data_IF_483831895023
#
_entry.id   IF_483831895023
#
_cell.length_a   1.000
_cell.length_b   1.000
_cell.length_c   1.000
_cell.angle_alpha   90.00
_cell.angle_beta   90.00
_cell.angle_gamma   90.00
#
_symmetry.space_group_name_H-M   'P 1'
#
loop_
_entity.id
_entity.type
_entity.pdbx_description
1 polymer ?
#
# COMPACT_ATOMS: atom_id res chain seq x y z
N UNK A 1 -8.51 -18.59 -9.71
CA UNK A 1 -9.30 -17.79 -10.42
C UNK A 1 -10.08 -17.14 -10.44
N UNK A 2 -11.61 -17.04 -10.23
CA UNK A 2 -12.46 -16.25 -9.73
C UNK A 2 -12.67 -15.49 -8.64
N UNK A 3 -11.45 -15.66 -7.47
CA UNK A 3 -11.27 -14.82 -5.94
C UNK A 3 -10.24 -13.81 -6.74
N UNK A 4 -9.54 -13.85 -7.24
CA UNK A 4 -8.35 -12.97 -7.62
C UNK A 4 -8.75 -11.35 -8.87
N UNK A 5 -9.85 -11.66 -9.31
CA UNK A 5 -10.63 -10.75 -10.27
C UNK A 5 -11.34 -9.55 -10.05
N UNK A 6 -11.79 -9.99 -7.92
CA UNK A 6 -13.06 -9.56 -7.77
C UNK A 6 -12.74 -8.08 -6.89
N UNK A 7 -11.16 -7.82 -6.79
CA UNK A 7 -10.38 -6.48 -6.39
C UNK A 7 -10.49 -5.74 -7.72
N UNK A 8 -10.51 -5.99 -8.53
CA UNK A 8 -10.47 -5.20 -9.43
C UNK A 8 -12.01 -4.60 -10.11
N UNK A 9 -12.64 -4.68 -9.46
CA UNK A 9 -14.27 -3.98 -9.76
C UNK A 9 -14.95 -5.38 -10.65
N UNK A 10 -16.53 -4.88 -11.29
CA UNK A 10 -17.48 -5.34 -12.40
C UNK A 10 -16.84 -5.93 -13.71
N UNK A 11 -15.46 -6.52 -13.83
CA UNK A 11 -15.53 -7.10 -15.07
C UNK A 11 -16.05 -8.01 -15.44
N UNK A 12 -16.81 -8.47 -14.95
CA UNK A 12 -17.93 -10.12 -15.86
C UNK A 12 -19.13 -9.76 -14.75
N UNK A 13 -20.63 -10.33 -15.66
CA UNK A 13 -21.93 -10.43 -14.84
C UNK A 13 -21.81 -12.09 -14.54
N UNK A 14 -22.88 -12.60 -13.50
CA UNK A 14 -22.58 -13.82 -12.93
C UNK A 14 -23.50 -14.49 -13.93
N UNK A 15 -23.14 -15.93 -14.63
CA UNK A 15 -23.59 -16.50 -15.96
C UNK A 15 -23.75 -16.27 -17.08
N UNK A 16 -22.60 -14.75 -17.63
CA UNK A 16 -22.06 -14.57 -18.92
C UNK A 16 -20.58 -14.37 -19.49
N UNK A 17 -20.13 -14.51 -17.82
CA UNK A 17 -18.45 -14.76 -18.24
C UNK A 17 -18.12 -13.31 -18.22
N UNK A 18 -16.92 -13.02 -18.73
CA UNK A 18 -15.83 -11.94 -19.06
C UNK A 18 -16.50 -11.03 -19.91
N UNK A 19 -16.65 -9.84 -20.36
CA UNK A 19 -16.11 -9.16 -21.08
C UNK A 19 -14.74 -8.84 -22.04
N UNK A 20 -14.76 -10.03 -22.92
CA UNK A 20 -13.38 -9.98 -23.47
C UNK A 20 -12.98 -7.92 -23.95
N UNK A 21 -13.63 -7.63 -24.07
CA UNK A 21 -13.06 -6.26 -25.12
C UNK A 21 -12.88 -5.10 -23.70
N UNK A 22 -13.49 -5.15 -22.57
CA UNK A 22 -13.04 -4.55 -21.18
C UNK A 22 -12.08 -5.04 -20.40
N UNK A 23 -11.92 -6.40 -20.87
CA UNK A 23 -10.84 -7.47 -19.61
C UNK A 23 -9.24 -7.06 -21.06
N UNK A 24 -9.59 -6.77 -21.97
CA UNK A 24 -8.21 -6.43 -22.68
C UNK A 24 -7.91 -4.94 -22.70
N UNK A 25 -9.36 -4.24 -22.50
CA UNK A 25 -8.94 -2.98 -22.19
C UNK A 25 -8.39 -2.53 -20.68
N UNK A 26 -8.85 -3.39 -19.87
CA UNK A 26 -7.64 -3.05 -18.33
C UNK A 26 -6.43 -3.45 -18.83
N UNK A 27 -6.08 -4.60 -19.21
CA UNK A 27 -4.57 -5.09 -19.26
C UNK A 27 -3.74 -4.18 -20.03
N UNK A 28 -5.05 -3.20 -21.27
CA UNK A 28 -3.86 -2.70 -21.81
C UNK A 28 -3.54 -1.56 -21.44
N UNK A 29 -4.35 -0.97 -20.48
CA UNK A 29 -4.28 0.24 -19.62
C UNK A 29 -3.17 0.10 -18.35
N UNK A 30 -3.50 -1.07 -17.80
CA UNK A 30 -2.48 -1.35 -16.35
C UNK A 30 -0.83 -1.82 -17.54
N UNK A 31 -0.90 -2.49 -18.73
CA UNK A 31 0.85 -2.64 -19.24
C UNK A 31 0.95 -1.16 -20.06
N UNK A 32 0.05 -0.22 -20.27
CA UNK A 32 0.94 0.52 -21.34
C UNK A 32 0.83 2.12 -20.60
N UNK A 33 0.60 1.69 -19.16
CA UNK A 33 0.68 2.88 -18.00
C UNK A 33 2.22 3.02 -17.80
N UNK A 34 3.49 3.68 -19.10
CA UNK A 34 4.88 3.78 -18.90
C UNK A 34 5.22 4.52 -17.67
N UNK A 35 4.34 5.19 -17.40
CA UNK A 35 5.03 5.82 -16.06
C UNK A 35 5.24 5.33 -15.12
N UNK A 36 6.46 5.11 -13.91
CA UNK A 36 6.77 4.94 -12.68
C UNK A 36 5.87 5.48 -12.17
N UNK A 37 4.98 4.74 -10.98
CA UNK A 37 4.19 5.12 -10.32
C UNK A 37 5.44 5.57 -8.96
N UNK A 38 5.02 7.33 -8.38
CA UNK A 38 5.74 7.65 -7.42
C UNK A 38 4.83 7.47 -6.44
N UNK A 39 5.85 6.89 -5.33
CA UNK A 39 4.93 6.25 -4.08
C UNK A 39 5.58 7.05 -2.69
N UNK A 40 5.15 7.62 -1.94
CA UNK A 40 5.69 8.39 -0.61
C UNK A 40 5.73 7.47 0.76
N UNK A 41 6.39 7.23 1.91
CA UNK A 41 6.69 6.34 3.31
C UNK A 41 6.10 7.32 4.12
N UNK A 42 5.26 7.16 5.20
CA UNK A 42 5.45 8.46 6.49
C UNK A 42 5.23 6.97 7.92
N UNK A 43 6.41 7.50 8.17
CA UNK A 43 7.19 6.88 9.75
C UNK A 43 8.27 5.62 9.34
N UNK A 44 8.96 6.18 9.74
CA UNK A 44 10.57 5.75 9.35
C UNK A 44 10.84 4.83 10.72
N UNK A 45 9.83 4.34 11.13
CA UNK A 45 10.07 3.35 12.26
C UNK A 45 10.79 2.20 11.83
N UNK A 46 10.56 1.01 12.68
CA UNK A 46 11.36 -0.08 12.06
C UNK A 46 10.23 -1.24 10.94
N UNK A 47 9.33 -0.69 10.66
CA UNK A 47 8.44 -1.38 9.39
C UNK A 47 8.99 -0.48 8.49
N UNK A 48 8.89 0.90 9.01
CA UNK A 48 9.20 1.75 7.43
C UNK A 48 10.43 1.15 6.50
N UNK A 49 11.82 2.09 7.69
CA UNK A 49 13.09 1.12 7.68
C UNK A 49 13.04 0.25 6.52
N UNK A 50 12.48 -0.96 6.86
CA UNK A 50 12.75 -2.31 6.47
C UNK A 50 11.79 -1.95 4.75
N UNK A 51 10.93 -1.31 4.23
CA UNK A 51 10.33 -1.07 3.56
C UNK A 51 11.32 -0.03 2.30
N UNK A 52 12.06 0.96 3.18
CA UNK A 52 13.09 1.85 2.40
C UNK A 52 14.15 0.85 1.93
N UNK A 53 14.59 -0.26 2.05
CA UNK A 53 15.50 -1.05 1.57
C UNK A 53 14.78 -1.91 0.70
N UNK A 54 13.31 -1.89 0.26
CA UNK A 54 12.48 -2.89 -0.28
C UNK A 54 12.49 -2.44 -2.01
N UNK A 55 13.10 -3.35 -2.66
CA UNK A 55 13.44 -3.04 -3.93
C UNK A 55 11.93 -2.74 -4.86
N UNK A 56 11.14 -1.85 -4.88
CA UNK A 56 9.66 -2.02 -5.25
C UNK A 56 9.86 -1.91 -6.96
N UNK A 57 11.15 -1.17 -7.42
CA UNK A 57 11.09 -1.19 -8.91
C UNK A 57 11.13 -2.48 -9.43
N UNK A 58 12.09 -3.48 -9.28
CA UNK A 58 12.29 -4.96 -9.95
C UNK A 58 11.38 -5.40 -10.22
N UNK A 59 10.63 -5.28 -9.65
CA UNK A 59 8.67 -6.25 -9.94
C UNK A 59 8.11 -5.39 -10.80
N UNK A 60 7.88 -4.16 -10.47
CA UNK A 60 6.62 -3.27 -10.75
C UNK A 60 7.57 -2.12 -11.09
N UNK A 61 6.35 -1.18 -11.82
CA UNK A 61 6.77 -0.11 -12.14
C UNK A 61 6.47 1.25 -10.95
N UNK A 62 6.79 1.30 -9.54
CA UNK A 62 6.51 1.85 -8.49
C UNK A 62 8.13 2.26 -7.76
N UNK A 63 8.25 3.38 -7.74
CA UNK A 63 9.13 4.21 -6.72
C UNK A 63 9.16 4.85 -5.51
N UNK A 64 9.26 4.58 -4.50
CA UNK A 64 9.11 4.99 -3.31
C UNK A 64 10.28 6.50 -3.32
N UNK A 65 9.85 7.32 -3.42
CA UNK A 65 10.36 8.25 -4.05
C UNK A 65 11.26 9.49 -2.52
N UNK A 66 10.31 8.92 -2.17
CA UNK A 66 11.04 10.07 -0.61
C UNK A 66 10.30 9.33 0.88
N UNK A 67 10.58 9.65 2.23
CA UNK A 67 9.89 9.43 3.80
C UNK A 67 9.70 10.46 4.22
N UNK A 68 9.02 10.48 4.76
CA UNK A 68 8.87 11.59 6.41
C UNK A 68 8.71 10.97 7.30
N UNK A 69 9.01 11.64 8.38
CA UNK A 69 8.83 11.07 10.37
C UNK A 69 8.44 12.55 10.40
N UNK A 70 8.40 12.64 12.36
CA UNK A 70 8.07 13.67 12.86
C UNK A 70 9.59 14.59 12.59
N UNK A 71 9.03 16.00 12.69
CA UNK A 71 10.16 16.87 12.57
C UNK A 71 11.60 16.55 13.99
N UNK A 72 11.08 16.39 15.03
CA UNK A 72 12.40 15.93 15.73
C UNK A 72 12.97 14.76 15.24
N UNK A 73 12.87 13.76 14.45
CA UNK A 73 13.78 12.17 14.39
C UNK A 73 14.74 12.74 13.49
N UNK A 74 15.81 11.94 13.97
CA UNK A 74 17.02 11.96 14.21
C UNK A 74 17.67 11.60 12.40
N UNK A 75 16.65 11.20 11.58
CA UNK A 75 16.97 11.08 10.01
C UNK A 75 16.38 12.27 9.08
N UNK A 76 15.72 12.81 9.38
CA UNK A 76 15.07 13.79 8.90
C UNK A 76 16.33 14.96 8.68
N UNK A 77 16.25 14.85 7.32
CA UNK A 77 17.27 15.44 6.44
C UNK A 77 18.45 14.90 6.22
N UNK A 78 18.00 13.85 6.53
CA UNK A 78 19.13 12.95 5.42
C UNK A 78 18.62 12.06 4.38
N UNK A 79 19.39 10.59 3.90
CA UNK A 79 18.81 10.20 2.90
C UNK A 79 19.49 8.51 2.63
N UNK A 80 18.44 7.94 2.40
CA UNK A 80 19.01 6.38 2.34
C UNK A 80 19.97 6.38 1.66
N UNK A 81 20.64 5.24 1.98
CA UNK A 81 21.64 4.34 0.71
C UNK A 81 21.08 4.46 -0.72
N UNK A 82 20.05 4.11 -0.85
CA UNK A 82 19.22 4.33 -2.43
C UNK A 82 18.87 5.66 -2.74
N UNK A 83 19.27 6.87 -2.00
CA UNK A 83 19.09 8.11 -2.27
C UNK A 83 17.53 8.66 -1.86
N UNK A 84 16.98 7.96 -0.97
CA UNK A 84 15.38 8.18 -0.64
C UNK A 84 15.30 9.37 -0.22
N UNK A 85 14.81 10.33 0.54
CA UNK A 85 15.30 11.76 0.85
C UNK A 85 14.59 11.64 2.06
N UNK A 86 14.80 11.78 3.52
CA UNK A 86 13.71 11.53 4.48
C UNK A 86 13.30 13.00 5.20
N UNK A 87 12.59 13.98 4.74
CA UNK A 87 11.78 14.49 5.46
C UNK A 87 11.01 14.90 6.38
N UNK A 88 10.78 16.04 7.16
CA UNK A 88 9.96 16.18 8.06
C UNK A 88 8.55 16.20 7.89
N UNK A 89 7.34 15.98 8.89
CA UNK A 89 6.25 15.78 8.55
C UNK A 89 5.61 17.75 8.28
N UNK A 90 6.30 18.22 8.98
CA UNK A 90 5.65 19.43 8.50
C UNK A 90 5.75 20.27 7.13
N UNK A 91 7.05 19.22 6.32
CA UNK A 91 7.02 19.15 4.65
C UNK A 91 6.13 18.90 3.60
N UNK A 92 4.95 17.89 4.10
CA UNK A 92 4.29 16.64 3.56
C UNK A 92 3.50 17.39 2.32
N UNK A 93 3.22 18.28 3.02
CA UNK A 93 1.49 18.91 1.54
C UNK A 93 2.67 19.35 0.58
N UNK A 94 4.13 20.52 0.74
CA UNK A 94 4.40 21.20 -0.20
C UNK A 94 4.98 20.12 -1.12
N UNK A 95 5.59 18.57 -0.74
CA UNK A 95 6.41 17.79 -1.27
C UNK A 95 5.90 17.04 -2.31
N UNK A 96 4.46 16.79 -1.31
CA UNK A 96 3.41 16.14 -2.60
C UNK A 96 2.94 16.99 -3.48
N UNK A 97 2.68 17.90 -2.97
CA UNK A 97 2.32 19.17 -4.47
C UNK A 97 3.52 18.76 -5.47
N UNK A 98 4.81 19.56 -4.55
CA UNK A 98 5.54 19.48 -5.92
C UNK A 98 6.14 18.27 -6.89
N UNK A 99 5.68 17.41 -6.46
CA UNK A 99 6.16 16.05 -7.29
C UNK A 99 5.08 15.11 -7.80
N UNK A 100 3.24 15.47 -7.09
CA UNK A 100 2.36 15.01 -7.70
C UNK A 100 1.87 13.71 -7.37
N UNK A 101 2.45 12.92 -6.37
CA UNK A 101 2.45 12.23 -5.52
C UNK A 101 0.80 11.68 -4.84
N UNK A 102 0.15 10.81 -5.47
CA UNK A 102 -1.10 9.87 -5.57
C UNK A 102 -1.19 9.17 -4.29
N UNK A 103 -0.43 8.40 -4.22
CA UNK A 103 0.04 7.35 -3.39
C UNK A 103 0.93 7.54 -2.26
N UNK A 104 0.52 6.57 -0.85
CA UNK A 104 1.34 6.76 0.13
C UNK A 104 1.59 5.54 1.44
N UNK A 105 2.68 5.10 1.46
CA UNK A 105 2.60 4.21 2.71
C UNK A 105 3.06 4.49 4.12
N UNK A 106 1.53 3.71 4.82
CA UNK A 106 2.10 4.80 6.52
C UNK A 106 2.14 3.24 7.34
N UNK A 107 3.07 3.69 8.21
CA UNK A 107 3.93 3.00 8.84
C UNK A 107 4.02 3.51 10.57
N UNK A 108 3.21 4.60 10.59
CA UNK A 108 3.21 5.32 11.86
C UNK A 108 2.39 4.48 12.98
N UNK A 109 2.42 4.92 14.27
CA UNK A 109 1.80 4.03 15.52
C UNK A 109 0.12 4.70 15.40
N UNK A 110 -0.62 3.50 15.57
CA UNK A 110 -2.02 3.40 15.40
C UNK A 110 -2.56 4.68 16.20
N UNK A 111 -2.16 5.24 17.17
CA UNK A 111 -2.65 6.53 18.07
C UNK A 111 -2.72 7.80 16.86
N UNK A 112 -1.57 7.54 15.77
CA UNK A 112 -1.31 8.85 15.15
C UNK A 112 -1.67 8.45 13.61
N UNK A 113 -2.10 7.22 13.06
CA UNK A 113 -2.39 6.65 11.91
C UNK A 113 -3.60 7.92 11.25
N UNK A 114 -4.55 8.14 11.69
CA UNK A 114 -5.80 8.82 11.41
C UNK A 114 -5.46 10.17 11.24
N UNK A 115 -4.70 10.56 12.10
CA UNK A 115 -3.98 12.34 11.84
C UNK A 115 -3.50 12.44 11.04
N UNK A 116 -2.25 11.40 10.74
CA UNK A 116 -1.57 11.25 9.43
C UNK A 116 -2.44 11.33 8.29
N UNK A 117 -3.06 10.43 8.37
CA UNK A 117 -4.28 9.75 6.69
C UNK A 117 -5.05 10.94 6.80
N UNK A 118 -5.65 11.90 7.34
CA UNK A 118 -6.17 12.67 6.94
C UNK A 118 -5.52 14.19 6.72
N UNK A 119 -4.08 14.22 6.75
CA UNK A 119 -2.92 15.48 6.46
C UNK A 119 -2.73 14.85 4.93
N UNK A 120 -2.40 13.46 5.05
CA UNK A 120 -1.92 12.70 3.64
C UNK A 120 -3.55 13.08 2.55
N UNK A 121 -4.65 12.60 2.79
CA UNK A 121 -5.49 13.11 1.94
C UNK A 121 -5.79 14.54 1.46
N UNK A 122 -5.68 15.64 2.88
CA UNK A 122 -5.47 17.01 2.23
C UNK A 122 -4.62 17.70 1.66
N UNK A 123 -3.36 17.02 1.46
CA UNK A 123 -2.42 17.16 0.49
C UNK A 123 -2.61 16.53 -1.00
N UNK A 124 -3.58 15.69 -1.10
CA UNK A 124 -3.80 14.87 -2.16
C UNK A 124 -4.00 13.39 -2.81
N UNK A 125 -3.35 12.74 -1.45
CA UNK A 125 -3.31 11.46 -1.51
C UNK A 125 -4.60 10.66 -2.00
N UNK A 126 -4.75 9.98 -2.51
CA UNK A 126 -6.13 8.78 -3.56
C UNK A 126 -5.97 7.67 -2.92
N UNK A 127 -4.40 7.02 -2.29
CA UNK A 127 -4.72 5.40 -2.23
C UNK A 127 -3.46 5.90 -0.94
N UNK A 128 -3.80 4.71 -0.04
CA UNK A 128 -3.06 4.69 1.26
C UNK A 128 -2.21 3.25 1.42
N UNK A 129 -1.69 2.31 1.33
CA UNK A 129 -0.90 1.16 2.33
C UNK A 129 -0.50 1.20 3.77
N UNK A 130 -1.72 0.72 4.34
CA UNK A 130 -2.04 1.05 5.85
C UNK A 130 -1.18 -0.05 6.51
N UNK A 131 -0.41 -0.35 7.12
CA UNK A 131 0.53 -1.30 8.31
C UNK A 131 -0.01 -0.55 10.16
N UNK A 132 -0.69 -0.04 9.89
CA UNK A 132 -0.82 0.27 11.65
C UNK A 132 -2.49 -0.34 11.45
N UNK A 133 -2.45 -1.28 12.13
CA UNK A 133 -3.66 -2.01 12.94
C UNK A 133 -4.43 -1.01 13.26
N UNK A 134 -5.22 -0.41 12.52
CA UNK A 134 -6.45 1.10 12.87
C UNK A 134 -7.53 0.71 11.86
N UNK A 135 -8.37 0.89 11.85
CA UNK A 135 -9.23 1.36 10.38
C UNK A 135 -9.39 2.70 10.63
N UNK A 136 -9.23 3.12 9.52
CA UNK A 136 -9.06 4.78 8.90
C UNK A 136 -10.75 4.96 8.76
N UNK A 137 -10.97 6.40 9.20
CA UNK A 137 -12.27 6.78 8.60
C UNK A 137 -11.66 8.32 7.57
N UNK A 138 -11.82 7.73 6.45
CA UNK A 138 -11.11 8.38 5.05
C UNK A 138 -12.62 8.83 4.19
N UNK A 139 -12.54 10.05 3.61
CA UNK A 139 -13.58 9.72 2.32
C UNK A 139 -13.41 9.05 1.49
N UNK A 140 -14.75 8.21 0.72
CA UNK A 140 -14.44 7.47 0.12
C UNK A 140 -14.11 7.29 -1.09
N UNK A 141 -13.62 8.52 -1.79
CA UNK A 141 -13.00 8.76 -2.96
C UNK A 141 -11.48 7.96 -2.55
N UNK A 142 -10.84 8.00 -1.43
CA UNK A 142 -10.01 7.44 -1.08
C UNK A 142 -9.88 5.72 -0.68
N UNK A 143 -8.49 5.25 -1.67
CA UNK A 143 -8.29 3.94 -1.60
C UNK A 143 -7.85 3.42 -0.17
N UNK A 144 -7.76 2.53 0.61
CA UNK A 144 -6.97 2.21 1.54
C UNK A 144 -7.13 0.52 1.49
N UNK A 145 -5.94 0.45 1.45
CA UNK A 145 -5.42 -1.21 1.46
C UNK A 145 -4.44 -1.28 3.13
N UNK A 146 -4.98 -2.13 3.71
CA UNK A 146 -5.00 -2.85 4.92
C UNK A 146 -3.71 -3.68 5.20
N UNK A 147 -2.46 -3.77 5.48
CA UNK A 147 -1.77 -5.20 5.79
C UNK A 147 -1.76 -5.29 7.19
N UNK A 148 -2.42 -6.90 7.09
CA UNK A 148 -2.34 -6.82 8.59
C UNK A 148 -1.65 -8.35 8.96
N UNK A 149 -0.57 -8.48 9.10
CA UNK A 149 0.69 -9.55 8.91
C UNK A 149 -0.38 -10.73 9.91
N UNK A 150 -0.46 -10.05 11.15
CA UNK A 150 -1.57 -10.70 12.29
C UNK A 150 -2.23 -11.56 11.51
N UNK A 151 -3.07 -11.17 10.88
CA UNK A 151 -4.40 -12.02 10.21
C UNK A 151 -4.42 -13.29 9.27
N UNK A 152 -3.04 -12.52 8.37
CA UNK A 152 -2.39 -13.35 7.27
C UNK A 152 -1.69 -14.59 8.31
N UNK A 153 -1.08 -14.47 9.16
CA UNK A 153 -0.54 -15.65 9.98
C UNK A 153 -1.57 -16.52 11.00
N UNK A 154 -2.50 -15.96 11.30
CA UNK A 154 -4.04 -16.63 11.73
C UNK A 154 -4.25 -17.21 10.64
N UNK A 155 -4.78 -17.04 9.50
CA UNK A 155 -5.23 -17.80 8.39
C UNK A 155 -4.67 -18.76 7.40
N UNK A 156 -2.85 -18.58 7.56
CA UNK A 156 -1.96 -19.87 7.38
C UNK A 156 -1.98 -20.94 8.41
N UNK A 157 -2.05 -20.28 9.57
CA UNK A 157 -2.40 -21.39 11.18
C UNK A 157 -3.54 -22.10 11.06
N UNK A 158 -4.77 -21.76 10.86
CA UNK A 158 -5.85 -22.20 10.43
C UNK A 158 -6.01 -23.25 9.23
N UNK A 159 -5.32 -22.84 8.13
CA UNK A 159 -5.31 -23.42 6.96
C UNK A 159 -4.53 -24.97 7.26
N UNK A 160 -3.26 -24.71 7.86
CA UNK A 160 -2.79 -25.67 8.49
C UNK A 160 -2.98 -26.95 9.30
N UNK A 161 -3.70 -26.59 10.50
CA UNK A 161 -5.20 -27.67 10.93
C UNK A 161 -5.78 -28.04 10.07
N UNK A 162 -6.31 -27.53 9.09
CA UNK A 162 -7.29 -27.97 8.74
C UNK A 162 -7.06 -29.31 7.74
N UNK A 163 -5.72 -28.76 6.83
CA UNK A 163 -5.01 -30.05 6.19
C UNK A 163 -4.74 -31.18 7.32
N UNK A 164 -4.12 -30.95 8.18
CA UNK A 164 -3.66 -32.52 9.31
C UNK A 164 -5.15 -32.71 9.96
N UNK A 165 -6.41 -32.19 9.56
CA UNK A 165 -7.32 -33.12 10.27
C UNK A 165 -7.96 -33.75 9.14
N UNK A 166 -7.38 -33.22 8.18
CA UNK A 166 -7.92 -34.15 6.69
C UNK A 166 -7.36 -35.17 6.61
N UNK A 167 -5.83 -35.17 6.72
CA UNK A 167 -4.84 -36.44 6.82
C UNK A 167 -5.46 -37.32 7.84
N UNK A 168 -5.65 -37.01 9.01
CA UNK A 168 -5.80 -38.08 10.10
C UNK A 168 -7.25 -38.47 9.69
N UNK A 169 -8.29 -38.36 8.75
CA UNK A 169 -9.79 -38.63 8.38
C UNK A 169 -9.63 -39.60 7.49
N UNK A 170 -8.49 -39.79 6.63
CA UNK A 170 -7.97 -40.59 5.87
C UNK A 170 -6.86 -41.79 5.94
N UNK A 171 -6.61 -41.77 6.93
CA UNK A 171 -5.79 -43.08 7.62
C UNK A 171 -6.45 -43.69 8.54
#
# INVERSE_FOLDING_TARGET
MRRDFSYFGELGRRGFGYDVNKLMTFFAELLNDNATTKVLLVGVGNVGRALLHYRFQERNRMQLVMAFDTDDNELVGTQTEDKIPIYGISQIKDKIAQEDIKTAILTVPSVKAQEVADLLVDAGIKGILCFSPVNLNLPRHVVVQYVDLTSELQTLLYFMKEEEKSRRNND
#
